data_IF_445818299892
#
_entry.id   IF_445818299892
#
_cell.length_a   1.000
_cell.length_b   1.000
_cell.length_c   1.000
_cell.angle_alpha   90.00
_cell.angle_beta   90.00
_cell.angle_gamma   90.00
#
_symmetry.space_group_name_H-M   'P 1'
#
loop_
_entity.id
_entity.type
_entity.pdbx_description
1 polymer ?
#
# COMPACT_ATOMS: atom_id res chain seq x y z
N UNK A 1 17.22 23.67 -25.50
CA UNK A 1 16.39 23.20 -24.68
C UNK A 1 16.84 22.46 -23.66
N UNK A 2 17.25 21.37 -23.64
CA UNK A 2 18.33 20.33 -23.47
C UNK A 2 19.48 20.45 -22.28
N UNK A 3 20.00 21.61 -22.24
CA UNK A 3 21.13 21.59 -21.83
C UNK A 3 20.55 22.52 -20.44
N UNK A 4 19.57 23.66 -20.51
CA UNK A 4 18.94 24.16 -19.28
C UNK A 4 17.88 23.06 -18.30
N UNK A 5 17.41 21.80 -18.77
CA UNK A 5 16.67 20.95 -18.30
C UNK A 5 17.92 19.91 -17.76
N UNK A 6 19.08 20.20 -17.85
CA UNK A 6 20.29 19.49 -17.34
C UNK A 6 20.67 20.25 -16.05
N UNK A 7 20.75 21.62 -16.40
CA UNK A 7 21.26 22.18 -15.16
C UNK A 7 20.46 22.41 -13.75
N UNK A 8 19.05 22.51 -14.80
CA UNK A 8 18.03 22.10 -13.36
C UNK A 8 18.16 21.01 -12.51
N UNK A 9 18.39 19.71 -13.47
CA UNK A 9 18.56 18.11 -12.46
C UNK A 9 19.91 18.08 -11.51
N UNK A 10 20.75 19.01 -11.96
CA UNK A 10 22.12 19.20 -11.36
C UNK A 10 21.63 20.25 -9.98
N UNK A 11 21.16 20.98 -9.89
CA UNK A 11 20.42 22.34 -8.94
C UNK A 11 19.73 21.67 -8.29
N UNK A 12 18.99 20.37 -8.49
CA UNK A 12 17.82 19.97 -7.75
C UNK A 12 18.60 19.24 -6.59
N UNK A 13 19.41 18.15 -7.20
CA UNK A 13 20.48 16.70 -6.44
C UNK A 13 21.34 17.85 -5.75
N UNK A 14 21.87 19.32 -5.60
CA UNK A 14 22.88 19.84 -4.71
C UNK A 14 21.79 20.64 -3.64
N UNK A 15 20.41 20.67 -3.46
CA UNK A 15 19.70 20.99 -2.99
C UNK A 15 19.58 20.02 -1.70
N UNK A 16 19.25 18.57 -2.34
CA UNK A 16 18.69 17.26 -1.48
C UNK A 16 19.92 17.38 -0.72
N UNK A 17 21.41 17.55 -0.83
CA UNK A 17 22.39 17.10 0.53
C UNK A 17 23.14 17.60 1.54
N UNK A 18 22.20 18.82 1.45
CA UNK A 18 21.64 20.29 2.76
C UNK A 18 20.93 19.43 3.25
N UNK A 19 20.05 19.07 3.26
CA UNK A 19 18.61 18.68 4.14
C UNK A 19 18.90 17.31 5.29
N UNK A 20 20.10 16.39 4.70
CA UNK A 20 20.42 15.16 5.52
C UNK A 20 21.03 15.07 7.36
N UNK A 21 21.50 16.45 7.65
CA UNK A 21 21.61 16.45 8.45
C UNK A 21 21.05 16.35 10.65
N UNK A 22 19.65 16.37 10.09
CA UNK A 22 18.54 16.21 11.18
C UNK A 22 17.42 14.93 11.23
N UNK A 23 18.26 14.02 10.76
CA UNK A 23 17.35 12.51 10.65
C UNK A 23 18.11 11.11 10.77
N UNK A 24 17.88 10.29 11.34
CA UNK A 24 17.94 9.12 11.91
C UNK A 24 17.19 8.11 10.93
N UNK A 25 18.61 7.45 9.98
CA UNK A 25 18.20 6.54 9.14
C UNK A 25 18.28 5.06 9.62
N UNK A 26 17.50 4.43 9.21
CA UNK A 26 17.72 2.81 9.97
C UNK A 26 16.84 1.88 8.39
N UNK A 27 17.86 0.76 8.24
CA UNK A 27 17.24 -0.08 7.32
C UNK A 27 17.00 -1.76 8.07
N UNK A 28 15.81 -2.21 7.02
CA UNK A 28 15.57 -3.37 7.43
C UNK A 28 14.86 -4.33 6.50
N UNK A 29 15.38 -5.94 6.38
CA UNK A 29 14.79 -6.41 5.27
C UNK A 29 13.32 -6.71 5.34
N UNK A 30 12.22 -6.88 4.77
CA UNK A 30 10.88 -7.29 4.77
C UNK A 30 10.22 -8.13 3.59
N UNK A 31 9.60 -8.48 4.11
CA UNK A 31 8.66 -10.01 3.37
C UNK A 31 6.86 -9.08 3.13
N UNK A 32 6.34 -9.21 2.16
CA UNK A 32 4.96 -8.83 2.27
C UNK A 32 4.29 -10.00 1.12
N UNK A 33 3.46 -10.11 1.83
CA UNK A 33 2.62 -11.81 0.96
C UNK A 33 1.24 -11.30 1.52
N UNK A 34 0.56 -10.96 -0.28
CA UNK A 34 -0.82 -10.53 0.00
C UNK A 34 -1.88 -11.20 -0.46
N UNK A 35 -3.02 -11.73 -0.16
CA UNK A 35 -4.26 -12.28 -1.05
C UNK A 35 -4.72 -11.21 -1.16
N UNK A 36 -5.88 -10.83 -2.45
CA UNK A 36 -6.71 -9.80 -2.69
C UNK A 36 -7.55 -10.26 -3.55
N UNK A 37 -8.87 -10.72 -2.98
CA UNK A 37 -10.41 -11.40 -3.55
C UNK A 37 -11.11 -10.07 -4.22
N UNK A 38 -11.94 -10.40 -5.16
CA UNK A 38 -12.70 -9.40 -5.74
C UNK A 38 -14.16 -10.28 -5.84
N UNK A 39 -14.85 -10.40 -5.43
CA UNK A 39 -15.98 -10.89 -5.55
C UNK A 39 -17.42 -10.43 -6.61
N UNK A 40 -17.50 -10.58 -7.74
CA UNK A 40 -18.27 -9.77 -8.77
C UNK A 40 -19.73 -10.22 -8.17
N UNK A 41 -20.67 -9.37 -7.75
CA UNK A 41 -21.98 -10.12 -7.60
C UNK A 41 -23.22 -9.67 -8.53
N UNK A 42 -22.85 -8.05 -9.04
CA UNK A 42 -23.09 -7.59 -10.12
C UNK A 42 -22.21 -7.04 -11.44
N UNK A 43 -22.94 -6.47 -12.49
CA UNK A 43 -21.98 -5.54 -13.40
C UNK A 43 -21.23 -4.48 -12.79
N UNK A 44 -22.15 -3.87 -11.53
CA UNK A 44 -21.81 -2.66 -10.92
C UNK A 44 -21.06 -2.98 -9.70
N UNK A 45 -21.81 -4.08 -8.93
CA UNK A 45 -21.15 -4.22 -7.48
C UNK A 45 -20.57 -5.39 -7.24
N UNK A 46 -19.54 -4.89 -6.74
CA UNK A 46 -18.33 -6.68 -5.76
C UNK A 46 -18.03 -6.79 -5.01
N UNK A 47 -17.58 -7.41 -3.65
CA UNK A 47 -17.07 -7.46 -2.70
C UNK A 47 -15.62 -7.65 -2.62
N UNK A 48 -14.35 -6.93 -1.92
CA UNK A 48 -13.07 -6.59 -1.98
C UNK A 48 -13.02 -7.53 -0.67
N UNK A 49 -12.10 -8.50 -1.18
CA UNK A 49 -11.29 -8.98 0.26
C UNK A 49 -9.77 -8.74 0.14
N UNK A 50 -9.03 -8.64 1.72
CA UNK A 50 -7.62 -8.36 1.28
C UNK A 50 -6.94 -8.48 2.60
N UNK A 51 -6.08 -9.92 2.73
CA UNK A 51 -4.86 -9.88 3.76
C UNK A 51 -3.57 -9.73 3.43
N UNK A 52 -2.90 -9.32 3.59
CA UNK A 52 -1.56 -8.89 3.94
C UNK A 52 -0.84 -8.89 5.32
N UNK A 53 -0.07 -10.39 5.05
CA UNK A 53 0.66 -10.65 6.06
C UNK A 53 2.65 -10.16 5.64
N UNK A 54 2.73 -9.28 6.35
CA UNK A 54 3.77 -8.71 6.19
C UNK A 54 4.69 -8.91 7.40
N UNK A 55 6.25 -9.39 7.12
CA UNK A 55 7.24 -9.75 7.49
C UNK A 55 8.22 -8.86 8.32
N UNK A 56 9.05 -8.92 9.07
CA UNK A 56 9.95 -8.54 9.45
C UNK A 56 11.64 -9.37 9.18
N UNK A 57 12.52 -8.99 8.42
CA UNK A 57 13.29 -10.54 7.85
C UNK A 57 12.92 -11.66 7.16
N UNK A 58 12.64 -11.17 6.26
CA UNK A 58 11.97 -11.98 4.75
C UNK A 58 10.45 -12.45 6.14
N UNK A 59 10.78 -13.64 6.52
CA UNK A 59 10.03 -14.58 7.39
C UNK A 59 9.55 -14.34 8.82
N UNK A 60 10.64 -14.27 9.59
CA UNK A 60 11.30 -14.53 10.79
C UNK A 60 9.89 -14.22 12.25
N UNK A 61 10.05 -12.45 11.56
CA UNK A 61 9.05 -12.18 12.76
C UNK A 61 7.79 -11.43 12.22
N UNK A 62 7.31 -11.02 13.49
CA UNK A 62 6.03 -9.90 12.67
C UNK A 62 6.59 -8.37 12.05
N UNK A 63 5.73 -8.26 10.84
CA UNK A 63 5.53 -6.78 10.94
C UNK A 63 4.34 -6.19 10.75
N UNK A 64 3.33 -6.34 10.02
CA UNK A 64 1.87 -6.09 10.19
C UNK A 64 1.07 -6.90 9.90
N UNK A 65 0.13 -7.49 10.42
CA UNK A 65 -1.10 -8.26 10.06
C UNK A 65 -2.15 -7.23 9.43
N UNK A 66 -2.56 -7.50 8.20
CA UNK A 66 -3.90 -6.33 7.40
C UNK A 66 -4.75 -7.29 7.38
N UNK A 67 -6.60 -6.77 7.34
CA UNK A 67 -7.00 -7.15 7.10
C UNK A 67 -7.86 -6.46 6.60
N UNK A 68 -8.85 -6.17 5.17
CA UNK A 68 -9.56 -4.98 4.53
C UNK A 68 -10.57 -6.28 3.97
N UNK A 69 -11.99 -5.29 4.08
CA UNK A 69 -13.17 -5.60 3.63
C UNK A 69 -13.43 -4.36 2.81
N UNK A 70 -14.26 -4.08 1.27
CA UNK A 70 -14.93 -3.19 1.35
C UNK A 70 -16.15 -3.59 -0.09
N UNK A 71 -17.00 -2.71 -0.48
CA UNK A 71 -17.74 -2.46 -1.52
C UNK A 71 -16.95 -1.81 -2.96
N UNK A 72 -17.19 -2.24 -3.69
CA UNK A 72 -16.99 -2.42 -5.18
C UNK A 72 -17.86 -1.74 -6.02
N UNK A 73 -17.92 -0.55 -6.49
CA UNK A 73 -18.42 0.17 -7.72
C UNK A 73 -17.95 0.57 -8.59
N UNK A 74 -18.40 0.01 -9.68
CA UNK A 74 -18.03 0.02 -10.83
C UNK A 74 -18.68 0.79 -12.14
N UNK A 75 -18.08 1.87 -12.06
CA UNK A 75 -18.51 2.80 -12.94
C UNK A 75 -18.79 2.25 -14.47
N UNK A 76 -17.60 1.94 -15.08
CA UNK A 76 -17.17 1.69 -16.67
C UNK A 76 -15.42 0.81 -16.44
N UNK A 77 -15.46 0.61 -17.51
CA UNK A 77 -14.03 -0.50 -17.57
C UNK A 77 -13.15 0.50 -17.42
N UNK A 78 -13.17 1.74 -16.82
CA UNK A 78 -11.87 2.64 -16.20
C UNK A 78 -11.78 3.00 -15.38
N UNK A 79 -13.06 3.30 -14.62
CA UNK A 79 -13.42 3.95 -13.46
C UNK A 79 -14.08 3.13 -12.29
N UNK A 80 -13.97 2.42 -11.21
CA UNK A 80 -14.80 2.35 -10.11
C UNK A 80 -13.96 2.64 -8.48
N UNK A 81 -15.13 2.44 -7.67
CA UNK A 81 -14.93 2.80 -6.29
C UNK A 81 -14.93 1.62 -5.52
N UNK A 82 -14.04 2.40 -4.03
CA UNK A 82 -14.01 1.29 -2.93
C UNK A 82 -14.69 2.07 -2.35
N UNK A 83 -15.29 1.59 -1.10
CA UNK A 83 -16.08 2.03 0.45
C UNK A 83 -15.47 0.66 1.19
N UNK A 84 -14.60 0.77 2.28
CA UNK A 84 -14.50 -0.57 3.23
C UNK A 84 -13.85 -0.08 3.97
N UNK A 85 -13.56 -0.86 4.91
CA UNK A 85 -12.69 -0.80 6.02
C UNK A 85 -11.93 -1.65 6.41
N UNK A 86 -10.94 -1.53 7.24
CA UNK A 86 -9.70 -2.57 7.47
C UNK A 86 -8.97 -2.57 8.72
N UNK A 87 -8.51 -3.24 9.39
CA UNK A 87 -7.99 -3.54 10.91
C UNK A 87 -6.65 -4.20 10.22
N UNK A 88 -5.27 -3.23 11.27
CA UNK A 88 -4.27 -3.69 11.10
C UNK A 88 -3.71 -3.81 12.39
N UNK A 89 -3.17 -4.86 12.55
CA UNK A 89 -1.99 -5.26 14.32
C UNK A 89 -0.96 -5.15 13.37
N UNK A 90 0.27 -3.97 14.22
CA UNK A 90 1.18 -3.65 13.77
C UNK A 90 2.24 -4.39 14.99
N UNK A 91 3.64 -5.21 14.80
CA UNK A 91 3.77 -5.48 15.78
C UNK A 91 5.75 -4.64 16.10
N UNK A 92 6.62 -4.70 16.69
CA UNK A 92 7.32 -3.57 16.92
C UNK A 92 8.87 -4.68 16.21
N UNK A 93 9.61 -3.92 15.34
CA UNK A 93 10.55 -4.26 14.44
C UNK A 93 11.53 -3.14 14.05
N UNK A 94 12.43 -3.34 13.84
CA UNK A 94 13.73 -2.75 13.56
C UNK A 94 14.88 -1.83 14.95
N UNK A 95 15.49 -1.31 14.24
CA UNK A 95 15.94 -0.82 15.68
C UNK A 95 15.51 0.59 15.85
N UNK A 96 14.62 0.96 15.69
CA UNK A 96 13.23 2.09 16.40
C UNK A 96 11.95 1.21 16.01
N UNK A 97 11.20 0.79 16.88
CA UNK A 97 9.79 0.53 16.51
C UNK A 97 9.11 1.50 16.52
N UNK A 98 7.58 1.21 15.51
CA UNK A 98 6.75 2.27 15.29
C UNK A 98 6.18 2.89 16.74
N UNK A 99 5.62 2.31 17.63
CA UNK A 99 5.29 2.53 18.94
C UNK A 99 6.55 2.37 19.95
N UNK A 100 6.83 3.83 20.81
CA UNK A 100 7.76 3.89 21.69
C UNK A 100 8.20 3.50 22.52
N UNK A 101 6.95 2.50 23.24
CA UNK A 101 6.92 1.31 24.46
C UNK A 101 7.63 -0.04 23.82
N UNK A 102 7.53 0.12 22.03
CA UNK A 102 8.44 -1.13 21.62
C UNK A 102 6.96 -2.73 21.46
N UNK A 103 5.69 -2.24 22.09
CA UNK A 103 4.40 -3.03 21.76
C UNK A 103 4.00 -2.63 20.40
N UNK A 104 2.89 -3.73 19.85
CA UNK A 104 2.11 -4.12 19.34
C UNK A 104 1.04 -2.93 19.46
N UNK A 105 0.42 -2.75 18.36
CA UNK A 105 -0.71 -2.15 18.03
C UNK A 105 -1.68 -2.36 17.27
N UNK A 106 -2.96 -2.00 17.86
CA UNK A 106 -4.05 -1.71 16.31
C UNK A 106 -4.36 -0.85 15.95
N UNK A 107 -4.79 -0.93 14.41
CA UNK A 107 -5.06 0.30 13.70
C UNK A 107 -6.26 0.10 13.02
N UNK A 108 -7.83 0.67 13.06
CA UNK A 108 -9.06 0.81 12.61
C UNK A 108 -9.30 2.02 11.82
N UNK A 109 -9.39 1.20 10.20
CA UNK A 109 -9.68 2.26 9.13
C UNK A 109 -10.69 2.13 8.71
N UNK A 110 -11.42 3.27 8.17
CA UNK A 110 -12.43 3.35 7.45
C UNK A 110 -11.79 4.13 5.87
N UNK A 111 -12.58 3.83 5.07
CA UNK A 111 -11.39 4.09 3.68
C UNK A 111 -12.40 4.46 2.37
N UNK A 112 -11.80 5.33 1.40
CA UNK A 112 -12.53 5.47 0.55
C UNK A 112 -11.44 5.48 -0.73
N UNK A 113 -11.76 4.62 -1.63
CA UNK A 113 -10.55 4.87 -2.69
C UNK A 113 -11.50 4.94 -4.25
N UNK A 114 -10.91 5.94 -5.65
CA UNK A 114 -11.00 5.79 -6.59
C UNK A 114 -9.69 4.74 -7.34
N UNK A 115 -10.23 4.16 -8.33
CA UNK A 115 -8.82 3.76 -9.69
C UNK A 115 -9.69 4.20 -11.01
N UNK A 116 -8.56 5.16 -11.31
CA UNK A 116 -8.71 5.37 -12.86
C UNK A 116 -7.75 4.40 -13.99
N UNK A 117 -8.51 3.73 -14.94
CA UNK A 117 -7.08 2.43 -15.66
C UNK A 117 -7.54 3.48 -16.70
N UNK A 118 -6.26 3.25 -17.73
CA UNK A 118 -5.94 3.86 -19.56
C UNK A 118 -5.04 3.24 -19.64
N UNK A 119 -4.55 2.86 -21.11
CA UNK A 119 -4.16 2.24 -21.91
C UNK A 119 -3.13 3.14 -22.92
N UNK A 120 -1.85 2.80 -22.77
CA UNK A 120 -0.99 3.80 -23.81
C UNK A 120 -0.20 2.91 -24.66
N UNK A 121 -0.32 2.82 -25.89
CA UNK A 121 0.64 1.70 -26.59
C UNK A 121 0.31 0.47 -25.72
N UNK A 122 1.45 -0.32 -25.30
CA UNK A 122 1.47 -1.54 -24.64
C UNK A 122 1.14 -1.01 -22.86
N UNK A 123 1.31 -0.38 -22.81
CA UNK A 123 1.51 0.20 -21.18
C UNK A 123 -0.46 -0.13 -20.68
N UNK A 124 -0.32 -0.02 -19.77
CA UNK A 124 -1.38 -0.61 -18.68
C UNK A 124 -1.04 0.31 -17.54
N UNK A 125 -1.88 1.96 -17.72
CA UNK A 125 -2.02 3.02 -16.21
C UNK A 125 -2.81 2.69 -15.76
N UNK A 126 -2.47 2.65 -14.24
CA UNK A 126 -3.58 2.54 -13.05
C UNK A 126 -3.44 3.80 -11.88
N UNK A 127 -4.10 4.65 -11.68
CA UNK A 127 -3.97 5.86 -10.76
C UNK A 127 -5.03 5.37 -9.69
N UNK A 128 -4.55 5.07 -8.19
CA UNK A 128 -5.44 4.62 -7.11
C UNK A 128 -5.19 6.02 -6.18
N UNK A 129 -6.74 6.58 -6.34
CA UNK A 129 -6.35 7.73 -4.69
C UNK A 129 -7.30 6.87 -3.92
N UNK A 130 -6.73 7.11 -2.75
CA UNK A 130 -7.23 6.52 -1.23
C UNK A 130 -6.92 7.78 -0.22
N UNK A 131 -8.86 7.99 0.13
CA UNK A 131 -8.26 8.37 1.58
C UNK A 131 -8.79 7.31 2.62
N UNK A 132 -8.02 7.67 4.14
CA UNK A 132 -7.99 6.53 5.07
C UNK A 132 -8.42 7.41 6.26
N UNK A 133 -9.26 7.53 6.95
CA UNK A 133 -9.66 7.67 8.38
C UNK A 133 -9.25 6.54 9.61
N UNK A 134 -7.96 6.96 10.27
CA UNK A 134 -7.89 6.31 10.79
C UNK A 134 -7.72 6.46 12.25
N UNK A 135 -8.11 5.41 13.21
CA UNK A 135 -7.95 4.91 14.58
C UNK A 135 -6.59 4.41 14.94
N UNK A 136 -5.88 4.74 15.78
CA UNK A 136 -4.44 3.90 16.38
C UNK A 136 -4.64 4.33 17.65
N UNK A 137 -4.49 2.99 17.48
CA UNK A 137 -4.25 2.42 19.13
C UNK A 137 -3.16 2.88 20.22
N UNK A 138 -3.11 3.34 20.94
CA UNK A 138 -2.11 3.87 22.02
C UNK A 138 -2.33 3.85 23.39
N UNK A 139 -1.42 3.43 24.22
CA UNK A 139 -1.24 3.46 25.48
C UNK A 139 -0.63 4.55 26.09
N UNK A 140 -2.07 4.93 27.10
CA UNK A 140 -2.00 6.55 27.58
C UNK A 140 -0.59 6.22 28.17
N UNK A 141 -0.24 5.34 28.70
CA UNK A 141 1.51 5.03 30.28
C UNK A 141 1.51 4.07 29.98
N UNK A 142 2.83 3.79 30.26
CA UNK A 142 3.57 2.48 30.10
C UNK A 142 3.27 1.92 31.08
N UNK A 143 2.55 1.55 32.09
CA UNK A 143 1.51 0.78 33.09
C UNK A 143 0.52 -0.13 32.36
N UNK A 144 0.02 0.56 31.34
CA UNK A 144 -1.27 0.34 30.56
C UNK A 144 -0.74 -1.64 29.60
N UNK A 145 -1.72 -1.99 29.96
CA UNK A 145 -1.72 -3.68 29.41
C UNK A 145 -2.26 -3.67 28.02
N UNK A 146 -2.86 -2.75 28.11
CA UNK A 146 -4.02 -3.07 26.52
C UNK A 146 -4.24 -1.19 25.83
N UNK A 147 -4.00 -1.12 24.49
CA UNK A 147 -4.53 -0.13 24.27
C UNK A 147 -5.86 0.65 24.68
N UNK A 148 -5.70 2.12 24.83
CA UNK A 148 -6.71 2.39 25.94
C UNK A 148 -7.03 3.93 25.14
N UNK A 149 -6.30 4.03 24.36
CA UNK A 149 -6.91 5.45 23.73
C UNK A 149 -6.94 5.26 22.06
N UNK A 150 -7.54 5.21 21.00
CA UNK A 150 -7.72 5.24 19.39
C UNK A 150 -8.27 6.95 18.21
N UNK A 151 -6.84 7.96 18.97
CA UNK A 151 -6.79 9.34 18.65
C UNK A 151 -7.08 8.68 16.96
N UNK A 152 -7.82 9.74 16.77
CA UNK A 152 -8.10 9.80 15.27
C UNK A 152 -7.01 10.46 14.25
N UNK A 153 -6.57 10.28 13.06
CA UNK A 153 -5.79 10.66 12.21
C UNK A 153 -6.24 10.51 10.54
N UNK A 154 -6.00 11.12 9.77
CA UNK A 154 -6.23 11.24 8.08
C UNK A 154 -5.10 11.18 7.51
N UNK A 155 -5.39 10.39 6.37
CA UNK A 155 -3.98 9.98 5.88
C UNK A 155 -4.66 9.86 3.80
N UNK A 156 -4.17 10.93 3.15
CA UNK A 156 -4.42 10.54 1.64
C UNK A 156 -2.90 9.88 1.05
N UNK A 157 -3.58 9.30 0.15
CA UNK A 157 -3.02 7.76 -1.10
C UNK A 157 -2.91 8.36 -1.63
N UNK A 158 -1.86 8.32 -3.22
CA UNK A 158 -2.07 8.12 -4.21
C UNK A 158 -0.90 7.29 -5.19
N UNK A 159 -1.41 6.21 -5.93
CA UNK A 159 -0.69 5.59 -6.35
C UNK A 159 -0.59 5.22 -8.06
N UNK A 160 0.03 5.52 -8.44
CA UNK A 160 0.74 5.37 -9.85
C UNK A 160 1.08 3.66 -10.28
N UNK A 161 0.68 3.03 -11.31
CA UNK A 161 1.30 1.27 -11.59
C UNK A 161 1.27 1.56 -13.25
N UNK A 162 1.70 0.82 -13.40
CA UNK A 162 2.50 0.86 -15.00
C UNK A 162 2.63 -1.14 -15.50
N UNK A 163 2.01 -1.31 -16.02
CA UNK A 163 1.95 -2.87 -16.41
C UNK A 163 2.12 -3.08 -18.15
N UNK A 164 3.44 -3.53 -18.56
CA UNK A 164 3.23 -3.82 -19.74
C UNK A 164 3.52 -5.50 -19.80
N UNK A 165 2.65 -6.50 -20.78
CA UNK A 165 2.96 -7.39 -21.66
C UNK A 165 4.08 -7.91 -21.72
N UNK A 166 4.87 -9.07 -21.63
CA UNK A 166 5.83 -10.14 -22.08
C UNK A 166 5.46 -10.77 -23.24
N UNK A 167 4.93 -10.70 -23.18
CA UNK A 167 4.07 -11.87 -24.74
C UNK A 167 2.93 -10.86 -25.73
N UNK A 168 2.40 -10.56 -26.65
CA UNK A 168 1.55 -10.33 -27.29
C UNK A 168 1.26 -8.25 -27.08
N UNK A 169 0.08 -7.83 -27.18
CA UNK A 169 -0.83 -6.98 -27.18
C UNK A 169 -1.06 -6.40 -25.70
N UNK A 170 -1.42 -7.48 -25.16
CA UNK A 170 -2.51 -7.10 -23.87
C UNK A 170 -1.99 -8.08 -22.48
N UNK A 171 -2.52 -8.04 -21.33
CA UNK A 171 -2.12 -8.90 -20.32
C UNK A 171 -3.86 -9.68 -20.04
N UNK A 172 -3.53 -10.93 -21.07
CA UNK A 172 -4.83 -11.68 -21.38
C UNK A 172 -4.85 -13.76 -20.52
N UNK A 173 -5.15 -14.22 -20.07
CA UNK A 173 -4.61 -15.87 -19.88
C UNK A 173 -3.37 -16.25 -20.43
N UNK A 174 -2.99 -16.59 -19.78
CA UNK A 174 -1.34 -17.09 -19.83
C UNK A 174 -0.45 -16.51 -20.59
N UNK A 175 -0.69 -14.67 -20.13
CA UNK A 175 0.03 -13.76 -20.17
C UNK A 175 1.18 -13.30 -18.96
N UNK A 176 2.42 -13.72 -19.30
CA UNK A 176 3.53 -13.23 -18.06
C UNK A 176 3.56 -11.50 -18.53
N UNK A 177 3.79 -10.65 -17.30
CA UNK A 177 4.22 -9.05 -17.36
C UNK A 177 5.07 -8.67 -16.58
N UNK A 178 5.27 -7.70 -16.57
CA UNK A 178 6.06 -6.47 -15.74
C UNK A 178 5.16 -5.46 -15.01
N UNK A 179 5.28 -5.07 -13.95
CA UNK A 179 4.69 -4.26 -13.37
C UNK A 179 5.78 -3.07 -12.40
N UNK A 180 5.38 -1.96 -12.53
CA UNK A 180 6.04 -0.93 -11.03
C UNK A 180 4.85 -0.13 -11.07
N UNK A 181 5.16 0.02 -9.57
CA UNK A 181 4.21 1.30 -8.99
C UNK A 181 4.82 2.24 -8.26
N UNK A 182 4.97 3.42 -7.86
CA UNK A 182 4.96 4.41 -6.91
C UNK A 182 3.76 4.61 -6.39
N UNK A 183 3.72 4.53 -4.70
CA UNK A 183 3.21 5.03 -3.39
C UNK A 183 3.17 5.93 -2.89
N UNK A 184 2.73 7.39 -2.39
CA UNK A 184 2.87 8.24 -1.75
C UNK A 184 1.69 8.08 -0.76
N UNK A 185 1.98 8.52 0.57
CA UNK A 185 0.85 8.64 1.26
C UNK A 185 1.38 9.67 2.28
N UNK A 186 0.41 10.10 2.71
CA UNK A 186 0.69 11.65 3.27
C UNK A 186 -0.54 12.12 4.11
N UNK A 187 -0.01 12.17 5.66
CA UNK A 187 -0.85 12.69 7.16
C UNK A 187 -1.35 14.12 6.50
N UNK A 188 -2.92 14.19 7.11
CA UNK A 188 -3.04 15.10 6.98
C UNK A 188 -4.51 15.33 8.49
N UNK A 189 -4.05 17.08 9.15
CA UNK A 189 -5.35 17.21 10.10
C UNK A 189 -4.88 16.80 11.33
N UNK A 190 -6.06 16.42 12.33
CA UNK A 190 -5.52 16.01 13.67
C UNK A 190 -4.87 14.82 14.46
N UNK A 191 -3.57 14.77 14.87
CA UNK A 191 -2.67 13.71 15.33
C UNK A 191 -1.85 13.92 14.44
N UNK A 192 -1.06 14.21 13.32
CA UNK A 192 -0.21 14.18 12.46
C UNK A 192 1.06 14.21 13.18
N UNK A 193 1.06 15.70 14.02
CA UNK A 193 2.40 16.10 14.56
C UNK A 193 3.25 16.13 12.98
N UNK A 194 4.22 16.15 13.23
CA UNK A 194 5.79 15.71 12.43
C UNK A 194 5.64 15.05 11.58
N UNK A 195 4.69 13.67 11.10
CA UNK A 195 4.48 13.14 10.58
C UNK A 195 3.89 13.31 9.33
N UNK A 196 3.76 13.93 8.53
CA UNK A 196 3.19 15.08 7.03
C UNK A 196 3.69 13.78 6.21
N UNK A 197 4.85 13.86 6.00
CA UNK A 197 5.27 12.61 5.23
C UNK A 197 5.18 11.30 6.14
N UNK A 198 3.93 10.10 5.52
CA UNK A 198 4.12 8.90 6.45
C UNK A 198 4.63 7.96 5.46
N UNK A 199 4.68 7.51 4.14
CA UNK A 199 5.24 6.75 3.45
C UNK A 199 5.86 6.69 2.11
N UNK A 200 6.58 6.50 1.34
CA UNK A 200 6.19 5.90 0.17
C UNK A 200 6.45 4.76 0.05
N UNK A 201 6.51 3.94 -0.90
CA UNK A 201 6.40 2.78 -1.37
C UNK A 201 6.80 2.55 -3.06
N UNK A 202 8.10 2.01 -3.64
CA UNK A 202 7.84 1.67 -4.74
C UNK A 202 8.37 0.10 -5.14
N UNK A 203 7.73 -0.55 -5.85
CA UNK A 203 7.84 -2.22 -5.96
C UNK A 203 8.25 -2.19 -7.88
N UNK A 204 8.42 -2.81 -8.06
CA UNK A 204 9.14 -3.90 -9.38
C UNK A 204 8.35 -5.35 -9.03
N UNK A 205 7.87 -5.42 -10.56
CA UNK A 205 7.00 -7.13 -10.16
C UNK A 205 6.99 -7.55 -11.78
N UNK A 206 7.14 -8.73 -11.18
CA UNK A 206 7.02 -9.94 -12.39
C UNK A 206 5.99 -10.62 -11.96
N UNK A 207 4.58 -10.67 -12.78
CA UNK A 207 3.47 -10.94 -13.12
C UNK A 207 3.00 -12.17 -14.05
N UNK A 208 2.65 -12.97 -13.88
CA UNK A 208 1.67 -14.05 -14.76
C UNK A 208 0.42 -14.06 -14.05
N UNK A 209 -0.27 -13.67 -15.55
CA UNK A 209 -2.20 -14.14 -15.36
C UNK A 209 -2.53 -15.43 -15.89
N UNK A 210 -2.68 -16.29 -15.30
CA UNK A 210 -3.02 -17.67 -15.72
C UNK A 210 -3.97 -17.62 -16.34
N UNK A 211 -4.95 -17.08 -15.23
CA UNK A 211 -6.74 -16.88 -16.32
C UNK A 211 -7.53 -15.65 -15.43
N UNK A 212 -8.69 -15.71 -16.17
CA UNK A 212 -9.39 -14.56 -15.93
C UNK A 212 -9.69 -14.77 -14.13
N UNK A 213 -9.31 -15.47 -13.51
CA UNK A 213 -9.57 -15.82 -11.90
C UNK A 213 -8.69 -15.42 -10.96
N UNK A 214 -7.43 -15.93 -12.38
CA UNK A 214 -6.40 -16.00 -11.05
C UNK A 214 -4.95 -15.49 -11.28
N UNK A 215 -3.97 -14.34 -10.57
CA UNK A 215 -2.93 -13.85 -11.25
C UNK A 215 -2.18 -13.46 -9.94
N UNK A 216 -1.14 -13.81 -9.85
CA UNK A 216 0.28 -14.27 -9.05
C UNK A 216 1.08 -13.03 -9.95
N UNK A 217 1.63 -12.22 -8.90
CA UNK A 217 2.90 -11.37 -9.31
C UNK A 217 3.54 -11.27 -7.36
N UNK A 218 5.47 -11.24 -7.59
CA UNK A 218 6.27 -11.21 -7.00
C UNK A 218 7.40 -10.04 -7.97
N UNK A 219 8.11 -9.42 -6.50
CA UNK A 219 9.31 -9.00 -6.91
C UNK A 219 10.06 -8.20 -5.94
N UNK A 220 10.23 -7.00 -5.90
CA UNK A 220 11.19 -6.18 -4.96
C UNK A 220 10.46 -4.81 -4.60
N UNK A 221 10.42 -4.88 -2.63
CA UNK A 221 9.41 -3.61 -2.81
C UNK A 221 10.61 -3.02 -1.97
N UNK A 222 10.30 -1.67 -2.29
CA UNK A 222 11.36 -0.07 -0.98
C UNK A 222 10.31 0.18 -0.45
N UNK A 223 9.61 0.12 0.70
CA UNK A 223 9.12 1.41 1.41
C UNK A 223 9.67 2.02 2.17
N UNK A 224 10.01 3.41 2.55
CA UNK A 224 10.68 4.84 2.93
C UNK A 224 9.20 4.76 4.01
N UNK A 225 9.66 4.57 5.23
CA UNK A 225 8.48 5.34 6.52
C UNK A 225 9.08 6.31 6.94
N UNK A 226 8.54 7.43 7.74
CA UNK A 226 8.69 8.72 8.78
C UNK A 226 7.78 8.23 9.44
N UNK A 227 8.63 8.03 11.04
CA UNK A 227 8.21 7.24 11.93
C UNK A 227 7.16 8.85 12.79
N UNK A 228 6.10 8.36 13.63
CA UNK A 228 4.96 9.61 13.63
C UNK A 228 5.65 10.41 15.35
N UNK A 229 6.74 10.11 15.45
CA UNK A 229 7.44 10.71 16.66
C UNK A 229 8.72 10.78 16.74
N UNK A 230 9.60 11.61 17.46
CA UNK A 230 10.95 12.12 17.44
C UNK A 230 11.41 10.98 18.32
N UNK A 231 13.21 10.93 18.19
CA UNK A 231 13.99 10.13 18.89
C UNK A 231 15.00 11.11 19.12
N UNK A 232 15.39 11.74 20.10
CA UNK A 232 16.70 11.79 20.27
C UNK A 232 16.03 13.35 19.92
N UNK A 233 14.62 13.97 19.61
CA UNK A 233 14.87 14.90 19.16
C UNK A 233 14.99 15.64 17.42
N UNK A 234 15.45 14.18 16.65
CA UNK A 234 15.65 14.44 14.94
C UNK A 234 14.34 12.86 14.21
N UNK A 235 13.99 13.31 13.40
CA UNK A 235 12.77 12.33 12.41
C UNK A 235 13.79 11.19 12.22
N UNK A 236 13.00 10.15 12.59
CA UNK A 236 13.46 8.62 12.25
C UNK A 236 12.72 8.56 10.96
N UNK A 237 13.75 7.74 9.68
CA UNK A 237 13.18 7.13 8.65
C UNK A 237 13.63 5.92 8.72
N UNK A 238 13.02 4.87 8.44
CA UNK A 238 13.22 3.46 8.48
C UNK A 238 13.20 3.20 6.78
N UNK A 239 14.31 2.66 5.90
CA UNK A 239 14.21 2.12 4.79
C UNK A 239 13.91 0.60 4.77
N UNK A 240 12.61 0.01 4.30
CA UNK A 240 12.61 -1.28 4.56
C UNK A 240 12.81 -1.87 3.00
N UNK A 241 13.39 -2.38 3.13
CA UNK A 241 14.04 -3.04 1.82
C UNK A 241 13.43 -4.88 1.70
N UNK A 242 12.76 -5.13 0.77
CA UNK A 242 12.54 -6.60 0.35
C UNK A 242 11.41 -7.46 -0.50
N UNK A 243 10.98 -8.51 -0.49
CA UNK A 243 10.07 -8.83 -1.79
C UNK A 243 8.78 -8.26 -1.50
N UNK A 244 8.11 -8.72 -2.33
CA UNK A 244 6.54 -8.52 -2.38
C UNK A 244 6.22 -9.69 -3.15
N UNK A 245 4.98 -10.80 -2.48
CA UNK A 245 3.63 -11.33 -3.74
C UNK A 245 2.47 -10.89 -3.09
N UNK A 246 2.34 -11.29 -4.18
CA UNK A 246 1.01 -10.66 -4.48
C UNK A 246 -0.29 -11.74 -4.93
N UNK A 247 -1.34 -12.27 -4.58
CA UNK A 247 -1.88 -13.12 -5.21
C UNK A 247 -3.37 -12.24 -5.80
N UNK A 248 -3.53 -12.13 -6.76
CA UNK A 248 -5.04 -11.91 -6.69
C UNK A 248 -6.41 -12.73 -7.37
N UNK A 249 -7.57 -12.98 -7.03
CA UNK A 249 -8.49 -13.61 -7.77
C UNK A 249 -9.76 -12.38 -7.70
N UNK A 250 -10.15 -13.14 -8.65
CA UNK A 250 -11.03 -12.05 -9.37
C UNK A 250 -12.28 -13.19 -9.78
N UNK A 251 -13.25 -13.56 -8.94
CA UNK A 251 -14.35 -14.64 -9.13
C UNK A 251 -16.31 -13.56 -9.39
N UNK A 252 -16.12 -14.36 -10.15
CA UNK A 252 -17.83 -13.73 -10.97
C UNK A 252 -18.55 -14.85 -10.30
N UNK A 253 -19.33 -14.23 -9.12
CA UNK A 253 -20.44 -14.87 -9.02
C UNK A 253 -21.82 -14.39 -9.67
N UNK A 254 -22.21 -13.73 -10.42
CA UNK A 254 -23.39 -13.59 -11.00
C UNK A 254 -24.00 -14.82 -11.28
N UNK A 255 -23.16 -15.71 -12.52
CA UNK A 255 -24.19 -16.62 -12.60
C UNK A 255 -24.86 -17.80 -11.90
N UNK A 256 -24.56 -17.95 -10.17
CA UNK A 256 -24.80 -18.59 -8.89
C UNK A 256 -26.47 -18.79 -8.80
N UNK A 257 -26.49 -17.28 -8.57
CA UNK A 257 -27.95 -16.48 -8.32
C UNK A 257 -28.92 -16.37 -9.45
N UNK A 258 -28.59 -17.09 -10.07
CA UNK A 258 -29.73 -16.94 -11.32
C UNK A 258 -29.97 -19.11 -11.38
N UNK A 259 -29.54 -19.76 -11.19
CA UNK A 259 -29.46 -20.95 -11.02
C UNK A 259 -30.29 -21.37 -9.72
N UNK A 260 -30.38 -20.61 -8.99
CA UNK A 260 -31.51 -21.36 -7.52
C UNK A 260 -32.53 -20.55 -7.37
N UNK A 261 -33.55 -20.07 -8.93
CA UNK A 261 -34.70 -19.27 -8.97
C UNK A 261 -35.41 -20.35 -9.92
N UNK A 262 -35.05 -21.32 -10.77
CA UNK A 262 -35.88 -22.37 -11.16
C UNK A 262 -35.79 -23.69 -10.09
#
# INVERSE_FOLDING_TARGET
MKFKLFLVLLLINYQVSLAQNNRLETTNNIGWYSYTGTFKISEKVGIHTEYQWRRNNLITSWQQGLLRLGLNYTVNARVFFRLGYAVAETYPYGEYPLNGLGRSFTEHRIFEMVQLAHKEGLVDFSHRFMLEQRFIGRYSSANEYTEDEFPFSSRARYMIRLQVPLRGKEIKDKTPYVAAYDEVLIGFGKNVNANVFDQNRIGILIGYRFNKIVRIEGGYLNQTLQLGRLVNGKNVFQNNNGIIINTNFNIDMKGKAADKRN
#
